data_IF_136304823041
#
_entry.id   IF_136304823041
#
_cell.length_a   1.000
_cell.length_b   1.000
_cell.length_c   1.000
_cell.angle_alpha   90.00
_cell.angle_beta   90.00
_cell.angle_gamma   90.00
#
_symmetry.space_group_name_H-M   'P 1'
#
loop_
_entity.id
_entity.type
_entity.pdbx_description
1 polymer ?
#
# COMPACT_ATOMS: atom_id res chain seq x y z
N UNK A 1 37.86 8.67 -16.24
CA UNK A 1 37.80 7.81 -16.09
C UNK A 1 36.31 6.99 -15.58
N UNK A 2 35.29 7.60 -14.94
CA UNK A 2 34.76 7.47 -14.47
C UNK A 2 33.09 6.93 -15.61
N UNK A 3 33.51 7.94 -16.31
CA UNK A 3 32.21 8.06 -17.42
C UNK A 3 32.48 7.16 -18.82
N UNK A 4 33.82 6.73 -18.63
CA UNK A 4 34.10 5.32 -19.21
C UNK A 4 33.81 3.64 -18.60
N UNK A 5 33.94 3.95 -17.28
CA UNK A 5 33.63 2.94 -16.66
C UNK A 5 32.47 2.81 -16.05
N UNK A 6 31.44 4.07 -16.55
CA UNK A 6 29.98 4.22 -16.69
C UNK A 6 29.37 2.80 -17.90
N UNK A 7 29.92 3.92 -18.94
CA UNK A 7 29.66 3.50 -20.65
C UNK A 7 29.89 2.22 -20.70
N UNK A 8 31.01 1.38 -20.07
CA UNK A 8 31.12 -0.27 -20.16
C UNK A 8 29.98 -1.07 -19.15
N UNK A 9 29.80 -0.68 -18.23
CA UNK A 9 28.70 -0.90 -17.28
C UNK A 9 27.46 -1.17 -18.18
N UNK A 10 26.96 -0.25 -18.56
CA UNK A 10 25.75 -0.20 -19.41
C UNK A 10 26.16 -1.01 -20.62
N UNK A 11 27.33 -0.79 -21.67
CA UNK A 11 27.47 -1.90 -22.73
C UNK A 11 27.26 -2.84 -21.93
N UNK A 12 27.74 -3.75 -20.85
CA UNK A 12 27.95 -5.08 -20.56
C UNK A 12 26.47 -5.35 -19.57
N UNK A 13 25.59 -4.76 -19.25
CA UNK A 13 24.23 -4.88 -19.13
C UNK A 13 23.70 -4.44 -20.52
N UNK A 14 23.65 -4.32 -21.14
CA UNK A 14 22.94 -3.68 -22.17
C UNK A 14 23.16 -4.71 -23.42
N UNK A 15 24.39 -5.24 -23.52
CA UNK A 15 24.98 -6.43 -24.81
C UNK A 15 23.50 -7.18 -24.93
N UNK A 16 22.98 -6.59 -26.38
CA UNK A 16 21.81 -6.78 -26.99
C UNK A 16 21.95 -8.46 -27.73
N UNK A 17 22.08 -9.54 -26.78
CA UNK A 17 21.84 -10.75 -27.28
C UNK A 17 20.43 -10.98 -27.22
N UNK A 18 20.08 -11.16 -28.29
CA UNK A 18 18.02 -11.86 -27.70
C UNK A 18 17.83 -13.08 -26.80
N UNK A 19 17.19 -12.26 -25.87
CA UNK A 19 16.62 -13.53 -24.71
C UNK A 19 18.01 -13.86 -23.99
N UNK A 20 19.04 -13.40 -23.67
CA UNK A 20 20.24 -13.92 -23.41
C UNK A 20 20.55 -13.19 -21.60
N UNK A 21 19.90 -13.11 -20.62
CA UNK A 21 20.57 -12.19 -19.64
C UNK A 21 22.02 -12.63 -19.62
N UNK A 22 22.91 -11.21 -18.95
CA UNK A 22 24.27 -11.13 -18.80
C UNK A 22 24.86 -12.49 -18.22
N UNK A 23 26.30 -13.05 -18.14
CA UNK A 23 26.07 -14.22 -17.38
C UNK A 23 26.85 -13.63 -15.82
N UNK A 24 26.84 -14.43 -14.51
CA UNK A 24 26.77 -13.93 -13.32
C UNK A 24 28.37 -13.87 -13.04
N UNK A 25 29.02 -14.34 -13.99
CA UNK A 25 30.54 -13.33 -13.80
C UNK A 25 30.25 -11.71 -14.18
N UNK A 26 29.68 -11.39 -15.68
CA UNK A 26 29.62 -10.13 -16.17
C UNK A 26 28.88 -9.13 -15.00
N UNK A 27 27.34 -9.57 -14.43
CA UNK A 27 27.52 -9.17 -13.65
C UNK A 27 28.04 -8.89 -12.12
N UNK A 28 28.91 -10.00 -11.97
CA UNK A 28 29.83 -9.56 -10.96
C UNK A 28 30.85 -8.96 -11.24
N UNK A 29 31.38 -8.42 -12.39
CA UNK A 29 32.43 -7.48 -12.46
C UNK A 29 31.86 -5.93 -12.86
N UNK A 30 30.47 -6.35 -13.36
CA UNK A 30 29.47 -4.54 -13.36
C UNK A 30 29.40 -4.33 -12.16
N UNK A 31 28.92 -5.11 -10.71
CA UNK A 31 29.14 -5.36 -9.44
C UNK A 31 30.23 -4.52 -8.69
N UNK A 32 31.43 -5.12 -9.14
CA UNK A 32 32.47 -4.61 -8.41
C UNK A 32 33.34 -3.49 -9.01
N UNK A 33 32.79 -2.95 -10.58
CA UNK A 33 32.92 -1.97 -10.57
C UNK A 33 32.32 -0.81 -10.00
N UNK A 34 30.88 -0.80 -10.03
CA UNK A 34 29.68 0.12 -10.12
C UNK A 34 30.54 0.56 -8.53
N UNK A 35 30.79 -0.44 -7.44
CA UNK A 35 31.17 -0.70 -6.09
C UNK A 35 32.66 0.36 -6.11
N UNK A 36 33.63 -0.31 -6.70
CA UNK A 36 34.46 0.64 -6.49
C UNK A 36 34.20 2.18 -7.24
N UNK A 37 33.32 2.51 -8.12
CA UNK A 37 32.97 4.01 -8.18
C UNK A 37 32.38 4.36 -7.42
N UNK A 38 31.70 3.94 -6.00
CA UNK A 38 30.82 4.54 -5.04
C UNK A 38 31.75 4.36 -3.77
N UNK A 39 33.28 4.20 -3.82
CA UNK A 39 34.04 4.05 -2.72
C UNK A 39 34.65 2.96 -2.12
N UNK A 40 33.65 1.22 -2.56
CA UNK A 40 33.88 0.44 -1.53
C UNK A 40 35.38 -0.23 -1.96
N UNK A 41 35.76 -0.21 -0.82
CA UNK A 41 37.25 -0.99 -0.54
C UNK A 41 37.17 -2.55 -0.77
N UNK A 42 37.90 -2.63 -2.11
CA UNK A 42 37.73 -4.10 -2.64
C UNK A 42 39.23 -4.79 -2.08
N UNK A 43 39.31 -5.92 -1.61
CA UNK A 43 40.56 -6.88 -1.16
C UNK A 43 41.06 -7.34 -2.54
N UNK A 44 42.20 -6.64 -3.08
CA UNK A 44 42.90 -7.42 -3.89
C UNK A 44 42.98 -8.65 -4.54
N UNK A 45 43.21 -9.32 -3.41
CA UNK A 45 42.27 -11.16 -3.83
C UNK A 45 41.28 -11.59 -4.32
N UNK A 46 40.15 -10.41 -4.47
CA UNK A 46 38.60 -10.72 -5.07
C UNK A 46 38.96 -9.99 -6.53
N UNK A 47 40.07 -8.73 -6.91
CA UNK A 47 39.71 -8.42 -8.35
C UNK A 47 40.66 -9.39 -9.07
N UNK A 48 41.97 -10.05 -8.29
CA UNK A 48 42.32 -11.37 -9.18
C UNK A 48 41.70 -12.55 -9.77
N UNK A 49 40.87 -12.71 -9.06
CA UNK A 49 39.61 -14.67 -8.82
C UNK A 49 38.96 -14.20 -10.45
N UNK A 50 39.73 -15.32 -11.38
CA UNK A 50 38.70 -15.35 -12.82
C UNK A 50 37.34 -15.78 -12.60
N UNK A 51 37.31 -16.64 -11.54
CA UNK A 51 35.72 -16.29 -11.71
C UNK A 51 34.67 -15.79 -9.88
N UNK A 52 33.77 -14.99 -10.01
CA UNK A 52 33.35 -13.90 -9.36
C UNK A 52 31.96 -14.22 -8.42
N UNK A 53 31.66 -15.30 -9.99
CA UNK A 53 29.76 -15.46 -9.47
C UNK A 53 29.52 -15.73 -8.39
N UNK A 54 30.57 -16.86 -7.42
CA UNK A 54 29.67 -17.20 -6.39
C UNK A 54 29.91 -16.21 -5.32
N UNK A 55 30.67 -15.29 -5.52
CA UNK A 55 30.74 -13.89 -4.58
C UNK A 55 29.77 -12.66 -5.10
N UNK A 56 28.36 -12.72 -6.40
CA UNK A 56 27.45 -11.86 -6.39
C UNK A 56 26.81 -11.22 -4.69
N UNK A 57 26.13 -12.28 -4.47
CA UNK A 57 25.23 -11.64 -3.21
C UNK A 57 26.14 -11.00 -2.21
N UNK A 58 27.38 -10.83 -2.05
CA UNK A 58 28.14 -10.10 -0.94
C UNK A 58 28.34 -8.95 -1.75
N UNK A 59 29.07 -8.79 -2.95
CA UNK A 59 29.51 -7.48 -3.44
C UNK A 59 27.82 -6.74 -3.89
N UNK A 60 26.89 -7.74 -4.27
CA UNK A 60 25.54 -6.96 -3.83
C UNK A 60 25.20 -6.03 -3.00
N UNK A 61 25.59 -6.64 -1.63
CA UNK A 61 25.37 -6.29 -0.48
C UNK A 61 26.60 -5.05 -0.15
N UNK A 62 27.71 -5.63 -0.77
CA UNK A 62 28.67 -4.28 -0.17
C UNK A 62 28.34 -2.76 -1.10
N UNK A 63 27.99 -2.97 -2.28
CA UNK A 63 27.01 -2.44 -3.53
C UNK A 63 26.26 -1.47 -3.15
N UNK A 64 25.29 -2.05 -1.75
CA UNK A 64 24.10 -1.48 -1.30
C UNK A 64 24.53 -0.38 -0.31
N UNK A 65 25.32 -1.15 0.52
CA UNK A 65 25.94 -0.18 1.52
C UNK A 65 26.39 0.62 1.30
N UNK A 66 27.57 0.79 0.25
CA UNK A 66 28.24 1.88 -0.77
C UNK A 66 27.34 2.74 -0.51
N UNK A 67 25.65 2.40 -1.92
CA UNK A 67 24.85 3.39 -2.03
C UNK A 67 24.38 3.95 -0.70
N UNK A 68 24.29 2.79 0.39
CA UNK A 68 22.99 3.62 1.13
C UNK A 68 23.96 4.47 2.01
N UNK A 69 25.45 4.63 2.44
CA UNK A 69 26.28 5.50 3.00
C UNK A 69 26.74 6.86 1.91
N UNK A 70 26.56 6.95 0.64
CA UNK A 70 25.87 7.95 -0.11
C UNK A 70 25.07 8.76 0.45
N UNK A 71 23.71 7.75 0.51
CA UNK A 71 22.39 8.76 0.90
C UNK A 71 22.51 9.24 1.77
N UNK A 72 22.45 8.74 3.13
CA UNK A 72 22.91 9.30 4.29
C UNK A 72 23.70 10.32 4.52
N UNK A 73 24.57 10.88 3.48
CA UNK A 73 25.99 11.76 4.01
C UNK A 73 26.77 11.54 4.48
N UNK A 74 27.07 9.99 4.84
CA UNK A 74 28.35 9.30 5.64
C UNK A 74 29.24 9.31 4.64
N UNK A 75 29.29 9.25 3.43
CA UNK A 75 30.38 9.71 2.31
C UNK A 75 30.74 11.25 1.96
N UNK A 76 31.68 11.77 1.61
CA UNK A 76 32.27 13.23 1.05
C UNK A 76 31.13 13.62 -0.21
N UNK A 77 31.13 14.77 -0.33
CA UNK A 77 30.40 15.78 -1.21
C UNK A 77 30.68 14.76 -2.97
N UNK A 78 31.49 14.41 -2.95
CA UNK A 78 32.00 13.61 -4.49
C UNK A 78 32.23 12.53 -4.54
N UNK A 79 31.45 11.68 -3.66
CA UNK A 79 30.90 10.59 -3.41
C UNK A 79 29.11 10.58 -3.82
N UNK A 80 28.62 11.88 -3.43
CA UNK A 80 26.98 12.01 -4.03
C UNK A 80 27.11 11.95 -5.64
N UNK A 81 27.78 12.60 -6.06
CA UNK A 81 27.67 13.26 -7.90
C UNK A 81 27.63 11.70 -8.22
N UNK A 82 28.94 10.86 -7.81
CA UNK A 82 29.26 9.58 -8.36
C UNK A 82 27.91 8.52 -7.93
N UNK A 83 27.38 8.48 -6.74
CA UNK A 83 26.37 8.06 -6.86
C UNK A 83 25.52 8.17 -7.37
N UNK A 84 25.30 9.59 -7.87
CA UNK A 84 24.10 9.50 -8.63
C UNK A 84 23.93 8.95 -10.27
N UNK A 85 24.98 9.04 -10.39
CA UNK A 85 25.97 8.76 -11.88
C UNK A 85 25.70 7.04 -11.66
N UNK A 86 26.37 6.04 -10.84
CA UNK A 86 26.25 4.72 -10.87
C UNK A 86 25.02 4.54 -10.23
N UNK A 87 24.32 4.93 -9.88
CA UNK A 87 22.88 4.35 -9.48
C UNK A 87 21.93 3.51 -10.40
N UNK A 88 21.60 3.68 -11.22
CA UNK A 88 20.78 3.36 -12.18
C UNK A 88 21.11 1.88 -12.66
N UNK A 89 22.86 1.99 -12.91
CA UNK A 89 23.61 0.98 -13.14
C UNK A 89 23.84 -0.38 -11.90
N UNK A 90 23.74 0.10 -10.93
CA UNK A 90 24.26 -0.43 -9.79
C UNK A 90 22.29 -1.02 -9.05
N UNK A 91 21.28 -0.46 -9.42
CA UNK A 91 19.67 -0.95 -9.32
C UNK A 91 19.68 -2.04 -10.59
N UNK A 92 19.92 -1.82 -11.48
CA UNK A 92 19.85 -2.77 -12.51
C UNK A 92 20.75 -4.26 -12.45
N UNK A 93 21.75 -3.64 -11.78
CA UNK A 93 22.64 -5.11 -11.29
C UNK A 93 22.42 -5.86 -10.27
N UNK A 94 20.92 -5.24 -9.45
CA UNK A 94 20.48 -6.06 -8.49
C UNK A 94 19.50 -6.61 -8.69
N UNK A 95 19.05 -5.90 -10.00
CA UNK A 95 17.91 -6.54 -10.47
C UNK A 95 18.06 -7.75 -11.31
N UNK A 96 18.82 -7.62 -11.96
CA UNK A 96 19.43 -9.03 -12.57
C UNK A 96 20.09 -9.83 -11.88
N UNK A 97 20.33 -9.68 -10.71
CA UNK A 97 21.14 -10.51 -9.93
C UNK A 97 20.09 -11.61 -9.03
N UNK A 98 19.17 -11.01 -8.60
CA UNK A 98 17.80 -11.09 -7.87
C UNK A 98 18.48 -11.48 -6.45
N UNK A 99 19.76 -10.78 -6.02
CA UNK A 99 20.34 -10.81 -4.78
C UNK A 99 19.54 -9.46 -4.05
N UNK A 100 18.59 -9.63 -2.78
CA UNK A 100 17.82 -9.01 -2.22
C UNK A 100 18.87 -9.07 -0.43
N UNK A 101 19.05 -7.99 0.17
CA UNK A 101 19.06 -8.16 1.56
C UNK A 101 17.19 -7.62 1.60
N UNK A 102 16.67 -8.22 2.96
CA UNK A 102 15.63 -8.70 3.27
C UNK A 102 15.27 -7.09 3.94
N UNK A 103 16.36 -6.04 4.53
CA UNK A 103 15.71 -5.35 5.43
C UNK A 103 15.39 -3.86 5.12
N UNK A 104 14.71 -3.87 4.25
CA UNK A 104 14.60 -2.84 3.65
C UNK A 104 15.18 -1.60 3.60
N UNK A 105 16.42 -1.76 3.17
CA UNK A 105 17.42 -0.42 3.44
C UNK A 105 17.38 -0.37 1.48
N UNK A 106 16.75 -0.87 1.07
CA UNK A 106 17.10 -0.78 -0.58
C UNK A 106 15.67 0.58 -0.93
N UNK A 107 14.46 0.45 -0.47
CA UNK A 107 14.01 0.93 -0.57
C UNK A 107 13.79 2.79 -0.08
N UNK A 108 15.03 2.50 1.10
CA UNK A 108 15.15 4.19 1.06
C UNK A 108 16.21 4.83 0.24
N UNK A 109 17.29 3.61 -0.21
CA UNK A 109 18.45 4.19 -0.99
C UNK A 109 17.59 4.59 -2.28
N UNK A 110 17.10 3.54 -3.20
CA UNK A 110 15.85 3.91 -4.04
C UNK A 110 15.72 5.43 -3.67
N UNK A 111 14.52 5.32 -3.04
CA UNK A 111 13.89 6.95 -2.96
C UNK A 111 15.07 8.06 -2.48
N UNK A 112 15.27 7.81 -1.34
CA UNK A 112 16.61 9.24 -1.72
C UNK A 112 17.69 9.40 -2.97
N UNK A 113 17.42 8.52 -3.76
CA UNK A 113 18.44 8.45 -5.14
C UNK A 113 17.45 9.52 -5.89
N UNK A 114 15.91 8.74 -6.34
CA UNK A 114 15.21 9.66 -6.58
C UNK A 114 14.60 10.78 -5.90
N UNK A 115 14.93 11.03 -4.94
CA UNK A 115 14.80 12.39 -4.37
C UNK A 115 16.23 13.62 -5.04
N UNK A 116 17.27 13.17 -4.70
CA UNK A 116 18.47 13.20 -5.41
C UNK A 116 18.72 13.54 -6.67
N UNK A 117 17.79 13.30 -7.74
CA UNK A 117 18.41 13.18 -8.86
C UNK A 117 16.75 14.45 -9.62
N UNK A 118 15.64 14.31 -8.35
CA UNK A 118 14.51 15.33 -8.62
C UNK A 118 14.90 16.49 -8.16
N UNK A 119 15.69 16.65 -7.18
CA UNK A 119 16.03 17.84 -6.37
C UNK A 119 17.39 18.92 -6.94
N UNK A 120 18.06 17.87 -6.98
CA UNK A 120 19.89 17.81 -7.42
C UNK A 120 19.99 18.89 -8.47
N UNK A 121 18.89 19.38 -9.31
CA UNK A 121 19.41 20.08 -10.57
C UNK A 121 18.32 21.69 -10.51
N UNK A 122 17.57 21.50 -9.48
CA UNK A 122 16.84 22.69 -8.95
C UNK A 122 17.64 23.48 -8.43
N UNK A 123 18.86 23.72 -7.96
CA UNK A 123 20.04 23.87 -7.63
C UNK A 123 20.84 24.88 -8.15
N UNK A 124 21.37 24.64 -10.40
CA UNK A 124 21.87 25.02 -10.81
C UNK A 124 21.04 25.84 -11.94
N UNK A 125 19.84 25.88 -11.60
CA UNK A 125 19.42 26.53 -13.10
C UNK A 125 18.88 28.19 -12.85
N UNK A 126 19.04 29.21 -11.57
CA UNK A 126 18.67 29.96 -11.63
C UNK A 126 18.87 30.85 -12.91
N UNK A 127 19.76 30.51 -13.50
CA UNK A 127 19.72 31.06 -15.44
C UNK A 127 19.00 29.69 -16.27
N UNK A 128 18.36 30.75 -17.10
CA UNK A 128 17.80 29.83 -17.99
C UNK A 128 16.38 28.38 -18.03
N UNK A 129 15.50 28.86 -18.77
CA UNK A 129 14.52 27.84 -19.01
C UNK A 129 15.06 26.58 -19.26
N UNK A 130 15.04 25.76 -18.28
CA UNK A 130 15.05 24.32 -18.61
C UNK A 130 14.85 23.63 -19.30
N UNK A 131 15.39 23.52 -20.59
CA UNK A 131 14.97 22.44 -21.50
C UNK A 131 13.89 21.15 -21.19
N UNK A 132 12.77 21.49 -21.57
CA UNK A 132 11.47 20.34 -21.91
C UNK A 132 11.90 18.87 -21.81
N UNK A 133 13.14 18.42 -23.15
CA UNK A 133 13.93 17.34 -22.71
C UNK A 133 14.89 16.91 -21.92
N UNK A 134 15.29 17.74 -21.27
CA UNK A 134 16.44 17.84 -19.95
C UNK A 134 15.36 17.63 -18.92
N UNK A 135 14.60 18.04 -18.50
CA UNK A 135 13.39 17.77 -17.52
C UNK A 135 12.23 16.54 -17.31
N UNK A 136 12.42 16.24 -18.67
CA UNK A 136 11.86 14.75 -18.94
C UNK A 136 12.73 13.79 -18.94
N UNK A 137 13.43 13.93 -19.15
CA UNK A 137 15.19 12.84 -19.10
C UNK A 137 15.14 12.74 -17.34
N UNK A 138 15.37 13.86 -16.62
CA UNK A 138 15.64 13.94 -15.43
C UNK A 138 14.94 13.18 -14.35
N UNK A 139 13.22 13.72 -14.80
CA UNK A 139 12.11 12.54 -14.30
C UNK A 139 11.83 11.04 -14.81
N UNK A 140 12.17 10.79 -15.42
CA UNK A 140 12.68 9.34 -15.93
C UNK A 140 13.55 8.59 -15.16
N UNK A 141 14.68 9.61 -15.22
CA UNK A 141 16.17 8.91 -14.39
C UNK A 141 15.63 8.71 -12.80
N UNK A 142 14.80 9.65 -12.78
CA UNK A 142 14.46 9.51 -10.96
C UNK A 142 13.66 8.62 -10.60
N UNK A 143 12.40 8.09 -12.06
CA UNK A 143 11.65 7.44 -12.28
C UNK A 143 12.09 5.92 -12.01
N UNK A 144 13.88 5.88 -12.89
CA UNK A 144 14.41 4.24 -12.94
C UNK A 144 14.25 4.06 -11.65
N UNK A 145 15.00 5.54 -10.50
CA UNK A 145 15.72 4.77 -9.00
C UNK A 145 14.19 4.50 -8.38
N UNK A 146 13.42 4.98 -8.86
CA UNK A 146 12.20 4.95 -7.91
C UNK A 146 11.57 3.48 -8.10
N UNK A 147 10.89 3.17 -9.37
CA UNK A 147 10.85 1.67 -9.76
C UNK A 147 11.96 0.43 -9.35
N UNK A 148 13.23 0.44 -9.38
CA UNK A 148 13.87 -0.08 -9.06
C UNK A 148 13.82 -0.58 -6.92
N UNK A 149 13.27 0.77 -6.57
CA UNK A 149 13.08 0.83 -4.74
C UNK A 149 11.79 -0.13 -4.81
N UNK A 150 10.49 -0.18 -5.92
CA UNK A 150 9.19 -0.92 -5.97
C UNK A 150 9.86 -2.44 -6.35
N UNK A 151 10.93 -2.67 -7.29
CA UNK A 151 10.96 -3.89 -7.81
C UNK A 151 12.09 -5.15 -6.55
N UNK A 152 11.47 -4.61 -5.12
CA UNK A 152 12.08 -5.56 -4.39
C UNK A 152 11.40 -6.07 -3.08
N UNK A 153 11.93 -7.28 -2.54
CA UNK A 153 10.89 -8.25 -2.06
C UNK A 153 10.46 -7.41 -0.85
N UNK A 154 9.42 -6.83 -0.96
CA UNK A 154 8.79 -6.41 0.71
C UNK A 154 7.37 -7.30 0.74
N UNK A 155 7.48 -8.86 0.35
CA UNK A 155 6.75 -8.99 0.66
C UNK A 155 6.70 -10.61 2.14
N UNK A 156 5.82 -10.85 2.84
CA UNK A 156 5.89 -11.43 3.81
C UNK A 156 6.71 -12.52 3.80
N UNK A 157 6.62 -13.20 2.34
CA UNK A 157 6.99 -14.67 2.01
C UNK A 157 8.61 -14.82 1.13
N UNK A 158 9.51 -13.61 1.30
CA UNK A 158 11.27 -13.01 0.72
C UNK A 158 10.62 -13.21 -0.55
N UNK A 159 10.04 -13.58 -1.14
CA UNK A 159 9.99 -13.46 -2.47
C UNK A 159 10.10 -12.05 -3.35
N UNK A 160 11.11 -12.01 -4.34
CA UNK A 160 11.12 -10.90 -5.35
C UNK A 160 10.03 -10.74 -5.99
N UNK A 161 9.12 -9.70 -5.90
CA UNK A 161 8.12 -9.35 -6.67
C UNK A 161 8.27 -8.29 -7.79
N UNK A 162 8.07 -8.72 -9.07
CA UNK A 162 8.34 -7.55 -10.05
C UNK A 162 6.97 -6.16 -9.98
N UNK A 163 7.46 -5.19 -10.25
CA UNK A 163 6.80 -4.36 -9.94
C UNK A 163 5.54 -3.88 -10.95
N UNK A 164 5.05 -4.70 -11.84
CA UNK A 164 3.62 -5.09 -11.98
C UNK A 164 3.15 -5.88 -11.73
N UNK A 165 3.41 -7.02 -10.92
CA UNK A 165 3.20 -7.84 -10.03
C UNK A 165 1.59 -7.73 -9.33
N UNK A 166 0.36 -7.82 -9.30
CA UNK A 166 -0.83 -7.49 -8.82
C UNK A 166 -0.14 -7.55 -7.10
N UNK A 167 0.27 -8.50 -6.51
CA UNK A 167 0.59 -9.02 -5.01
C UNK A 167 1.20 -7.87 -4.70
N UNK A 168 2.06 -6.89 -5.41
CA UNK A 168 3.31 -6.11 -4.71
C UNK A 168 1.80 -4.64 -3.76
N UNK A 169 0.82 -4.63 -4.99
CA UNK A 169 0.16 -2.91 -4.99
C UNK A 169 -1.22 -3.30 -3.76
N UNK A 170 -0.95 -4.91 -3.44
CA UNK A 170 -1.93 -4.99 -2.25
C UNK A 170 -1.52 -5.68 -0.48
N UNK A 171 -0.37 -6.13 -0.92
CA UNK A 171 0.53 -7.22 0.00
C UNK A 171 1.69 -6.29 0.40
N UNK A 172 2.48 -5.68 -0.57
CA UNK A 172 3.65 -4.46 -0.47
C UNK A 172 3.57 -4.41 0.76
N UNK A 173 4.81 -4.39 1.74
CA UNK A 173 4.93 -3.55 3.06
C UNK A 173 5.62 -2.73 3.02
N UNK A 174 5.18 -1.04 2.34
CA UNK A 174 5.42 0.04 2.02
C UNK A 174 5.83 0.69 3.59
N UNK A 175 6.82 0.15 4.40
CA UNK A 175 6.68 0.39 6.36
C UNK A 175 7.60 0.99 6.05
N UNK A 176 7.82 2.59 6.59
CA UNK A 176 9.29 3.18 7.45
C UNK A 176 9.47 2.49 8.76
N UNK A 177 8.77 0.64 9.11
CA UNK A 177 8.62 0.69 10.36
C UNK A 177 9.86 0.99 11.40
N UNK A 178 10.94 1.65 11.19
CA UNK A 178 12.59 2.22 11.76
C UNK A 178 12.93 2.93 11.65
N UNK A 179 11.86 4.01 10.71
CA UNK A 179 12.45 5.37 10.47
C UNK A 179 11.64 6.27 11.05
N UNK A 180 11.97 7.55 11.94
CA UNK A 180 11.43 8.52 12.43
C UNK A 180 11.29 9.93 11.88
N UNK A 181 11.27 10.11 10.26
CA UNK A 181 11.02 10.66 10.01
C UNK A 181 9.46 11.45 8.89
N UNK A 182 9.62 12.54 9.18
CA UNK A 182 7.85 13.13 9.12
C UNK A 182 7.39 12.62 7.77
N UNK A 183 6.44 13.21 7.40
CA UNK A 183 5.32 12.87 6.77
C UNK A 183 6.17 14.41 6.04
N UNK A 184 6.47 15.37 5.78
CA UNK A 184 7.07 16.60 5.18
C UNK A 184 8.11 16.34 4.55
N UNK A 185 9.14 15.24 4.92
CA UNK A 185 10.34 14.67 4.56
C UNK A 185 9.87 14.36 2.57
N UNK A 186 8.67 13.90 2.70
CA UNK A 186 7.94 13.44 1.30
C UNK A 186 7.25 14.21 0.53
N UNK A 187 7.38 15.66 0.83
CA UNK A 187 6.66 16.60 -0.21
C UNK A 187 7.22 17.00 -1.19
N UNK A 188 8.56 16.69 -1.48
CA UNK A 188 8.64 16.59 -2.61
C UNK A 188 8.51 15.88 -3.86
N UNK A 189 7.84 14.22 -2.87
CA UNK A 189 7.50 13.27 -4.39
C UNK A 189 6.01 13.61 -4.83
N UNK A 190 5.16 14.47 -4.07
CA UNK A 190 3.88 14.93 -4.55
C UNK A 190 4.50 16.18 -5.52
N UNK A 191 5.19 16.66 -5.17
CA UNK A 191 5.83 17.61 -6.22
C UNK A 191 6.56 16.91 -7.26
N UNK A 192 7.03 15.55 -7.56
CA UNK A 192 7.95 14.76 -8.83
C UNK A 192 6.17 14.69 -9.06
N UNK A 193 5.41 13.85 -9.06
CA UNK A 193 4.55 13.45 -8.87
C UNK A 193 3.73 14.40 -9.83
N UNK A 194 3.25 15.41 -9.54
CA UNK A 194 2.62 16.33 -10.12
C UNK A 194 3.40 16.71 -11.27
N UNK A 195 4.89 17.18 -11.20
CA UNK A 195 5.58 17.49 -12.42
C UNK A 195 5.18 16.08 -13.38
N UNK A 196 5.72 15.05 -13.42
CA UNK A 196 5.27 13.83 -13.94
C UNK A 196 3.56 13.70 -14.90
N UNK A 197 2.72 14.04 -14.01
CA UNK A 197 1.51 14.20 -14.71
C UNK A 197 1.58 14.94 -15.47
N UNK A 198 2.21 15.76 -15.65
CA UNK A 198 2.36 17.34 -16.83
C UNK A 198 3.02 16.68 -18.44
N UNK A 199 3.50 15.08 -18.11
CA UNK A 199 3.97 14.50 -19.21
C UNK A 199 3.09 13.55 -20.26
N UNK A 200 3.38 13.13 -21.49
CA UNK A 200 2.05 12.08 -22.25
C UNK A 200 3.50 10.97 -22.45
N UNK A 201 2.94 9.84 -21.95
CA UNK A 201 3.35 8.51 -22.76
C UNK A 201 3.66 7.43 -21.99
N UNK A 202 3.59 6.07 -22.41
CA UNK A 202 3.07 4.68 -21.25
C UNK A 202 4.05 4.71 -20.17
N UNK A 203 5.47 5.06 -20.36
CA UNK A 203 6.52 4.86 -19.36
C UNK A 203 6.03 6.18 -18.14
N UNK A 204 5.40 7.40 -18.06
CA UNK A 204 4.84 7.90 -17.02
C UNK A 204 3.65 7.33 -16.75
N UNK A 205 2.90 6.42 -17.18
CA UNK A 205 1.83 5.86 -16.20
C UNK A 205 2.21 5.01 -15.39
N UNK A 206 3.15 4.19 -15.77
CA UNK A 206 4.06 3.02 -14.60
C UNK A 206 5.24 3.89 -13.64
N UNK A 207 6.09 5.15 -14.05
CA UNK A 207 6.73 6.09 -13.29
C UNK A 207 5.52 6.31 -11.73
N UNK A 208 4.49 6.93 -12.22
CA UNK A 208 2.94 7.77 -11.55
C UNK A 208 2.32 6.37 -10.55
N UNK A 209 2.61 4.91 -10.98
CA UNK A 209 1.90 3.91 -9.98
C UNK A 209 3.25 4.06 -9.05
N UNK A 210 4.64 3.81 -9.41
CA UNK A 210 5.66 3.31 -8.36
C UNK A 210 5.64 4.69 -7.22
N UNK A 211 5.30 5.65 -8.17
CA UNK A 211 5.55 6.90 -7.35
C UNK A 211 4.13 7.03 -6.24
N UNK A 212 3.05 6.20 -6.81
CA UNK A 212 2.08 6.04 -6.01
C UNK A 212 2.30 5.54 -4.66
N UNK A 213 2.65 4.17 -4.85
CA UNK A 213 3.63 3.05 -3.91
C UNK A 213 3.75 3.36 -3.13
N UNK A 214 5.07 4.40 -3.58
CA UNK A 214 6.27 5.28 -2.58
C UNK A 214 5.46 5.90 -1.57
N UNK A 215 4.64 6.92 -2.39
CA UNK A 215 3.69 8.13 -1.61
C UNK A 215 2.95 7.17 -0.62
N UNK A 216 2.50 5.71 -1.08
CA UNK A 216 1.44 5.21 0.27
C UNK A 216 2.18 4.88 1.32
N UNK A 217 3.64 5.07 1.63
CA UNK A 217 4.28 5.20 2.96
C UNK A 217 4.22 6.26 3.66
N UNK A 218 3.67 7.19 3.26
CA UNK A 218 3.62 8.91 3.56
C UNK A 218 2.60 8.56 4.58
N UNK A 219 1.42 7.79 4.56
CA UNK A 219 0.18 7.41 5.24
C UNK A 219 -0.53 9.00 5.68
N UNK A 220 -0.05 10.49 4.44
CA UNK A 220 -0.45 11.67 4.62
C UNK A 220 -1.16 12.27 3.47
N UNK A 221 -1.71 13.36 3.40
CA UNK A 221 -1.80 14.05 2.21
C UNK A 221 -0.55 15.21 1.67
N UNK A 222 -0.14 15.29 2.91
CA UNK A 222 1.08 16.19 2.82
C UNK A 222 0.80 17.65 3.50
N UNK A 223 1.33 18.11 3.36
CA UNK A 223 0.94 19.68 3.98
C UNK A 223 -0.13 20.46 3.14
N UNK A 224 -0.74 20.86 4.21
CA UNK A 224 -1.73 21.97 3.72
C UNK A 224 -1.73 22.71 1.99
N UNK A 225 -0.78 22.81 1.52
CA UNK A 225 -0.50 24.18 0.22
C UNK A 225 -0.54 22.40 -0.53
N UNK A 226 0.08 21.52 -0.10
CA UNK A 226 0.52 20.33 -1.11
C UNK A 226 -1.26 18.86 -1.18
N UNK A 227 -1.85 19.19 -0.34
CA UNK A 227 -3.01 18.15 -0.11
C UNK A 227 -4.10 18.17 -1.46
N UNK A 228 -4.64 19.93 -2.00
CA UNK A 228 -5.42 19.47 -2.62
C UNK A 228 -4.68 19.36 -4.33
N UNK A 229 -3.35 19.78 -4.59
CA UNK A 229 -3.34 18.84 -6.08
C UNK A 229 -2.95 17.62 -6.12
N UNK A 230 -2.38 17.22 -4.56
CA UNK A 230 -2.68 15.47 -4.34
C UNK A 230 -3.74 14.42 -5.26
N UNK A 231 -4.70 15.13 -3.58
CA UNK A 231 -6.02 14.81 -4.27
C UNK A 231 -6.45 15.17 -5.46
N UNK A 232 -6.13 15.92 -6.41
CA UNK A 232 -6.33 15.59 -7.70
C UNK A 232 -5.79 14.93 -8.81
N UNK A 233 -4.22 14.71 -8.62
CA UNK A 233 -3.68 13.34 -8.76
C UNK A 233 -4.37 11.87 -8.43
N UNK A 234 -4.35 11.49 -7.59
CA UNK A 234 -5.30 10.50 -6.92
C UNK A 234 -6.64 10.19 -7.88
N UNK A 235 -7.23 11.64 -7.70
CA UNK A 235 -8.67 11.36 -8.64
C UNK A 235 -8.27 11.02 -10.29
N UNK A 236 -7.62 11.90 -10.53
CA UNK A 236 -6.60 11.61 -12.21
C UNK A 236 -6.69 10.28 -12.29
N UNK A 237 -5.88 9.77 -11.34
CA UNK A 237 -5.16 8.26 -11.14
C UNK A 237 -6.06 7.37 -11.09
N UNK A 238 -7.31 7.43 -10.46
CA UNK A 238 -7.85 6.58 -10.15
C UNK A 238 -9.03 6.50 -11.48
N UNK A 239 -9.17 7.28 -12.13
CA UNK A 239 -10.13 7.62 -13.69
C UNK A 239 -10.03 6.37 -14.33
N UNK A 240 -11.23 6.95 -15.09
CA UNK A 240 -11.96 5.08 -16.20
C UNK A 240 -10.85 4.88 -16.99
N UNK A 241 -9.90 6.12 -17.41
CA UNK A 241 -9.25 5.74 -18.73
C UNK A 241 -7.74 5.55 -18.51
N UNK A 242 -7.42 5.46 -16.87
CA UNK A 242 -6.00 5.10 -16.55
C UNK A 242 -6.03 3.26 -16.52
N UNK A 243 -5.22 2.95 -16.61
CA UNK A 243 -4.94 1.60 -17.01
C UNK A 243 -4.93 0.99 -15.40
N UNK A 244 -4.81 -0.31 -15.35
CA UNK A 244 -5.19 -1.30 -13.95
C UNK A 244 -3.84 -0.40 -12.89
N UNK A 245 -2.83 -0.56 -13.51
CA UNK A 245 -1.70 -0.87 -12.42
C UNK A 245 -1.90 0.89 -11.46
N UNK A 246 -2.04 1.37 -12.50
CA UNK A 246 -2.28 3.26 -12.13
C UNK A 246 -3.44 3.21 -11.04
N UNK A 247 -4.28 2.47 -11.28
CA UNK A 247 -5.42 2.61 -10.45
C UNK A 247 -5.60 2.03 -9.09
N UNK A 248 -4.71 0.89 -9.18
CA UNK A 248 -4.40 0.10 -8.22
C UNK A 248 -3.70 1.04 -7.01
N UNK A 249 -2.49 1.44 -8.03
CA UNK A 249 -1.04 2.50 -7.02
C UNK A 249 -2.19 3.88 -6.33
N UNK A 250 -3.12 4.60 -7.10
CA UNK A 250 -3.73 5.31 -6.62
C UNK A 250 -4.68 5.01 -5.57
N UNK A 251 -5.53 3.72 -5.07
CA UNK A 251 -5.94 3.07 -4.14
C UNK A 251 -5.34 2.64 -3.00
N UNK A 252 -4.19 2.29 -3.41
CA UNK A 252 -3.35 1.81 -2.46
C UNK A 252 -3.04 3.08 -1.55
N UNK A 253 -2.25 4.58 -2.00
CA UNK A 253 -2.29 5.17 -1.71
C UNK A 253 -3.38 6.01 -0.60
N UNK A 254 -4.01 5.74 -1.42
CA UNK A 254 -5.48 6.44 -0.56
C UNK A 254 -6.22 5.79 0.29
N UNK A 255 -5.68 4.29 0.91
CA UNK A 255 -6.41 3.35 1.36
C UNK A 255 -4.92 3.71 2.52
N UNK A 256 -3.77 4.11 2.52
CA UNK A 256 -3.14 4.31 3.51
C UNK A 256 -3.23 5.71 4.18
N UNK A 257 -3.53 7.07 3.39
CA UNK A 257 -4.03 7.88 3.85
C UNK A 257 -5.48 8.01 4.69
N UNK A 258 -6.42 6.93 4.74
CA UNK A 258 -7.46 6.93 5.52
C UNK A 258 -7.52 7.29 6.69
N UNK A 259 -6.63 7.43 7.34
CA UNK A 259 -7.14 8.31 8.20
C UNK A 259 -6.70 9.76 8.69
N UNK A 260 -6.10 10.36 7.58
CA UNK A 260 -5.95 11.94 6.74
C UNK A 260 -6.86 12.10 6.26
N UNK A 261 -7.46 11.47 4.88
CA UNK A 261 -8.74 11.47 4.83
C UNK A 261 -10.09 11.93 5.78
N UNK A 262 -9.99 10.88 7.03
CA UNK A 262 -11.24 10.82 7.94
C UNK A 262 -11.21 12.38 8.49
N UNK A 263 -9.53 12.80 9.08
CA UNK A 263 -9.44 13.51 9.98
C UNK A 263 -10.07 15.10 9.13
N UNK A 264 -9.31 15.52 7.72
CA UNK A 264 -9.43 16.05 6.97
C UNK A 264 -10.43 16.85 6.43
N UNK A 265 -12.02 15.53 6.35
CA UNK A 265 -13.39 16.25 6.18
C UNK A 265 -13.89 17.19 7.34
N UNK A 266 -13.24 16.76 8.56
CA UNK A 266 -14.07 17.48 9.82
C UNK A 266 -13.00 18.82 10.38
N UNK A 267 -11.34 18.84 9.85
CA UNK A 267 -11.14 20.09 9.74
C UNK A 267 -11.43 20.95 8.23
N UNK A 268 -12.78 20.94 7.54
CA UNK A 268 -12.73 21.81 6.37
C UNK A 268 -13.22 23.18 7.24
N UNK A 269 -13.16 23.73 8.30
CA UNK A 269 -13.62 25.10 8.79
C UNK A 269 -13.06 25.97 7.85
N UNK A 270 -13.52 26.63 6.33
CA UNK A 270 -13.35 27.70 5.43
C UNK A 270 -12.46 27.03 3.97
N UNK A 271 -12.62 25.68 4.06
CA UNK A 271 -12.61 25.23 2.32
C UNK A 271 -13.42 24.58 1.57
N UNK A 272 -14.85 24.93 1.63
CA UNK A 272 -15.62 24.26 0.88
C UNK A 272 -15.35 23.35 -0.47
N UNK A 273 -14.27 24.01 -1.21
CA UNK A 273 -13.54 23.38 -2.00
C UNK A 273 -12.82 21.86 -1.77
N UNK A 274 -12.42 21.96 -0.99
CA UNK A 274 -11.75 20.57 -0.26
C UNK A 274 -12.34 19.57 -0.13
N UNK A 275 -12.84 19.77 0.67
CA UNK A 275 -14.20 19.13 1.27
C UNK A 275 -15.16 18.13 -0.05
N UNK A 276 -15.40 19.37 -1.00
CA UNK A 276 -15.97 18.27 -2.13
C UNK A 276 -14.87 17.69 -2.69
N UNK A 277 -13.38 18.40 -2.93
CA UNK A 277 -12.53 17.50 -3.82
C UNK A 277 -12.37 16.49 -2.59
N UNK A 278 -12.22 15.88 -1.88
CA UNK A 278 -12.06 14.83 -0.60
C UNK A 278 -13.61 13.78 -0.86
N UNK A 279 -14.72 14.49 -0.94
CA UNK A 279 -15.90 13.82 -1.62
C UNK A 279 -16.00 13.19 -2.96
N UNK A 280 -15.25 13.56 -3.67
CA UNK A 280 -14.92 13.15 -5.06
C UNK A 280 -13.85 11.88 -5.13
N UNK A 281 -13.65 11.77 -4.36
CA UNK A 281 -12.86 10.18 -4.11
C UNK A 281 -13.59 9.25 -4.19
N UNK A 282 -14.82 9.50 -3.67
CA UNK A 282 -16.01 8.56 -3.55
C UNK A 282 -16.05 7.59 -4.66
N UNK A 283 -16.83 8.22 -5.79
CA UNK A 283 -16.25 7.52 -7.20
C UNK A 283 -15.24 7.26 -7.80
N UNK A 284 -14.23 7.87 -7.43
CA UNK A 284 -13.08 7.05 -8.43
C UNK A 284 -12.50 6.33 -7.37
N UNK A 285 -12.97 5.98 -6.27
CA UNK A 285 -12.15 4.67 -5.65
C UNK A 285 -12.92 3.94 -6.03
N UNK A 286 -14.50 4.04 -6.24
CA UNK A 286 -15.59 2.67 -7.02
C UNK A 286 -14.51 2.31 -8.31
N UNK A 287 -14.41 3.67 -9.15
CA UNK A 287 -13.76 3.51 -10.46
C UNK A 287 -12.30 2.69 -10.67
N UNK A 288 -11.72 2.65 -9.35
CA UNK A 288 -10.46 2.24 -9.45
C UNK A 288 -10.28 0.63 -9.56
N UNK A 289 -11.57 -0.38 -8.24
CA UNK A 289 -12.31 -1.56 -8.47
C UNK A 289 -12.97 -2.41 -9.64
N UNK A 290 -13.53 -1.20 -10.09
CA UNK A 290 -14.08 -1.48 -11.28
C UNK A 290 -13.28 -2.71 -12.18
N UNK A 291 -13.93 -4.10 -12.79
CA UNK A 291 -12.91 -4.58 -13.73
C UNK A 291 -12.90 -4.26 -15.00
N UNK A 292 -11.27 -3.87 -15.70
CA UNK A 292 -11.14 -3.51 -16.61
C UNK A 292 -12.05 -4.25 -18.15
N UNK A 293 -12.72 -3.50 -18.75
CA UNK A 293 -13.35 -3.74 -19.99
C UNK A 293 -12.35 -4.71 -20.91
N UNK A 294 -11.08 -4.43 -20.53
CA UNK A 294 -10.23 -4.59 -21.66
C UNK A 294 -9.43 -6.55 -21.08
N UNK A 295 -9.92 -7.14 -21.39
CA UNK A 295 -9.38 -8.46 -21.79
C UNK A 295 -9.25 -9.79 -20.68
N UNK A 296 -9.08 -8.80 -19.46
CA UNK A 296 -9.21 -10.04 -18.00
C UNK A 296 -10.92 -10.69 -17.97
N UNK A 297 -10.75 -11.92 -17.84
CA UNK A 297 -12.04 -12.59 -17.26
C UNK A 297 -12.15 -12.19 -16.02
N UNK A 298 -12.93 -11.27 -15.80
CA UNK A 298 -13.07 -10.25 -14.62
C UNK A 298 -13.55 -11.37 -13.58
N UNK A 299 -12.54 -11.28 -12.53
CA UNK A 299 -12.62 -12.01 -10.96
C UNK A 299 -13.22 -11.37 -10.44
N UNK A 300 -14.51 -11.69 -9.87
CA UNK A 300 -15.65 -11.14 -9.23
C UNK A 300 -14.88 -10.38 -7.88
N UNK A 301 -14.38 -11.14 -7.42
CA UNK A 301 -13.11 -10.84 -6.40
C UNK A 301 -12.01 -11.17 -6.63
N UNK A 302 -11.60 -10.01 -6.08
CA UNK A 302 -9.76 -10.16 -6.05
C UNK A 302 -9.88 -9.74 -4.50
N UNK A 303 -8.52 -10.53 -3.79
CA UNK A 303 -8.53 -10.39 -2.05
C UNK A 303 -7.59 -9.63 -1.74
N UNK A 304 -7.16 -9.06 -2.98
CA UNK A 304 -5.96 -7.88 -2.30
C UNK A 304 -6.76 -6.92 -2.75
N UNK A 305 -6.90 -6.56 -4.10
CA UNK A 305 -8.11 -4.94 -4.20
C UNK A 305 -9.12 -5.05 -3.35
N UNK A 306 -10.28 -6.02 -3.17
CA UNK A 306 -11.31 -5.88 -2.41
C UNK A 306 -11.23 -6.06 -1.23
N UNK A 307 -9.97 -6.59 -1.04
CA UNK A 307 -9.82 -6.38 0.39
C UNK A 307 -9.10 -5.03 0.95
N UNK A 308 -8.47 -4.47 0.04
CA UNK A 308 -7.57 -2.88 0.33
C UNK A 308 -9.36 -2.31 0.08
N UNK A 309 -10.18 -2.12 -0.43
CA UNK A 309 -11.18 -1.60 -0.69
C UNK A 309 -12.28 -1.62 0.52
N UNK A 310 -12.97 -2.47 0.70
CA UNK A 310 -13.46 -2.84 1.90
C UNK A 310 -12.39 -2.13 3.04
N UNK A 311 -11.64 -2.82 3.24
CA UNK A 311 -10.50 -1.49 4.74
C UNK A 311 -11.08 -0.31 4.67
N UNK A 312 -10.58 0.37 3.37
CA UNK A 312 -10.85 1.79 3.30
C UNK A 312 -12.28 2.32 3.55
N UNK A 313 -13.29 1.69 3.22
CA UNK A 313 -14.58 2.16 3.36
C UNK A 313 -15.14 1.77 5.05
N UNK A 314 -14.53 0.80 5.30
CA UNK A 314 -14.57 0.50 6.37
C UNK A 314 -13.84 1.65 7.86
N UNK A 315 -13.28 2.45 7.18
CA UNK A 315 -12.42 3.46 8.35
C UNK A 315 -13.45 4.79 7.65
N UNK A 316 -13.82 4.93 6.66
CA UNK A 316 -14.26 5.98 6.07
C UNK A 316 -16.08 6.22 6.64
N UNK A 317 -16.50 5.06 6.64
CA UNK A 317 -17.94 5.20 7.06
C UNK A 317 -18.17 5.31 8.48
N UNK A 318 -17.17 6.25 8.90
CA UNK A 318 -17.16 6.56 10.46
C UNK A 318 -17.58 7.76 10.55
N UNK A 319 -17.21 8.49 9.28
CA UNK A 319 -17.79 10.45 9.52
C UNK A 319 -19.16 9.83 8.82
N UNK A 320 -20.11 10.81 9.23
CA UNK A 320 -21.14 10.92 8.52
C UNK A 320 -21.47 11.46 6.86
N UNK A 321 -20.46 12.68 6.75
CA UNK A 321 -19.93 13.17 5.86
C UNK A 321 -19.37 11.70 3.93
N UNK A 322 -19.10 10.97 4.66
CA UNK A 322 -18.41 9.98 3.69
C UNK A 322 -19.60 8.58 3.95
N UNK A 323 -20.12 8.40 4.54
CA UNK A 323 -21.47 7.43 5.17
C UNK A 323 -22.31 7.60 3.86
N UNK A 324 -22.76 9.19 3.98
CA UNK A 324 -23.78 9.92 3.17
C UNK A 324 -22.91 9.82 1.44
N UNK A 325 -21.77 9.98 1.65
CA UNK A 325 -21.14 10.09 -0.09
C UNK A 325 -21.39 8.51 -0.48
N UNK A 326 -21.01 8.26 0.23
CA UNK A 326 -20.64 6.18 -0.29
C UNK A 326 -21.73 5.49 -0.62
N UNK A 327 -22.94 6.32 0.55
CA UNK A 327 -23.90 4.93 -0.08
C UNK A 327 -24.46 5.79 -1.03
N UNK A 328 -24.73 7.00 -1.67
CA UNK A 328 -25.16 7.59 -3.02
C UNK A 328 -24.22 7.16 -4.10
N UNK A 329 -22.99 7.17 -4.01
CA UNK A 329 -22.10 6.63 -5.29
C UNK A 329 -22.16 4.75 -5.37
N UNK A 330 -23.31 4.41 -5.00
CA UNK A 330 -23.10 2.94 -4.97
C UNK A 330 -22.59 2.19 -4.39
N UNK A 331 -21.43 2.32 -3.63
CA UNK A 331 -20.71 1.44 -2.69
C UNK A 331 -21.25 0.60 -2.26
N UNK A 332 -22.32 0.86 -1.26
CA UNK A 332 -23.34 -0.09 -0.88
C UNK A 332 -23.61 -1.41 -1.54
N UNK A 333 -23.81 -0.94 -2.94
CA UNK A 333 -24.84 -2.09 -3.96
C UNK A 333 -23.58 -3.27 -4.34
N UNK A 334 -21.97 -2.53 -4.56
CA UNK A 334 -20.81 -3.13 -4.06
C UNK A 334 -20.79 -3.80 -2.97
N UNK A 335 -20.72 -3.45 -2.42
CA UNK A 335 -20.38 -4.43 -0.78
C UNK A 335 -21.42 -5.85 -0.49
N UNK A 336 -22.95 -5.55 -1.23
CA UNK A 336 -23.40 -6.57 -1.10
C UNK A 336 -23.41 -7.73 -2.07
N UNK A 337 -22.63 -7.36 -3.31
CA UNK A 337 -22.23 -7.69 -4.46
C UNK A 337 -21.18 -8.78 -4.09
N UNK A 338 -20.06 -8.14 -2.98
CA UNK A 338 -18.85 -9.07 -2.80
C UNK A 338 -19.39 -10.14 -1.19
N UNK A 339 -20.97 -10.07 -0.90
CA UNK A 339 -21.11 -10.68 0.38
C UNK A 339 -21.11 -11.83 0.00
N UNK A 340 -21.97 -12.64 -0.99
CA UNK A 340 -21.46 -13.97 -1.41
C UNK A 340 -19.98 -14.74 -1.53
N UNK A 341 -18.88 -14.21 -2.12
CA UNK A 341 -17.97 -14.16 -2.13
C UNK A 341 -16.85 -14.12 -1.18
N UNK A 342 -17.18 -13.26 -0.48
CA UNK A 342 -16.54 -13.06 0.72
C UNK A 342 -17.18 -13.37 2.45
N UNK A 343 -18.24 -14.04 2.47
CA UNK A 343 -18.84 -14.98 3.39
C UNK A 343 -17.72 -15.25 4.16
N UNK A 344 -17.48 -16.52 3.34
CA UNK A 344 -16.07 -17.29 3.44
C UNK A 344 -15.03 -16.92 4.17
N UNK A 345 -14.65 -16.09 3.30
CA UNK A 345 -13.06 -15.33 3.67
C UNK A 345 -12.47 -14.65 4.64
N UNK A 346 -11.93 -15.53 5.13
CA UNK A 346 -11.42 -14.66 5.96
C UNK A 346 -10.00 -13.45 6.24
N UNK A 347 -9.85 -12.08 6.15
CA UNK A 347 -10.94 -11.47 6.74
C UNK A 347 -11.74 -10.33 6.35
N UNK A 348 -12.68 -10.69 5.05
CA UNK A 348 -13.38 -9.57 4.37
C UNK A 348 -14.77 -9.42 4.96
N UNK A 349 -15.42 -10.81 5.28
CA UNK A 349 -16.90 -10.70 6.45
C UNK A 349 -16.42 -9.81 7.24
N UNK A 350 -15.76 -9.66 8.47
CA UNK A 350 -15.30 -8.33 9.50
C UNK A 350 -15.68 -7.11 8.99
N UNK A 351 -14.82 -6.45 7.73
CA UNK A 351 -14.89 -5.59 7.24
C UNK A 351 -16.54 -5.58 6.72
N UNK A 352 -17.21 -6.44 6.10
CA UNK A 352 -18.45 -6.30 5.45
C UNK A 352 -19.14 -5.91 6.48
N UNK A 353 -19.58 -6.68 7.50
CA UNK A 353 -20.06 -6.66 8.59
C UNK A 353 -20.29 -5.35 9.20
N UNK A 354 -18.82 -4.88 9.66
CA UNK A 354 -18.61 -3.69 10.34
C UNK A 354 -18.76 -1.93 9.67
N UNK A 355 -18.89 -2.39 8.13
CA UNK A 355 -19.98 -1.45 7.17
C UNK A 355 -20.85 -1.22 7.60
N UNK A 356 -21.96 -2.39 7.05
CA UNK A 356 -22.93 -2.29 7.13
C UNK A 356 -23.61 -1.84 8.86
N UNK A 357 -23.00 -1.89 10.04
CA UNK A 357 -23.06 -1.74 11.33
C UNK A 357 -23.28 -0.30 11.36
N UNK A 358 -21.91 0.05 10.59
CA UNK A 358 -21.45 1.57 11.12
C UNK A 358 -22.66 2.27 10.56
N UNK A 359 -23.15 1.99 9.17
CA UNK A 359 -24.05 3.02 8.51
C UNK A 359 -25.12 2.82 8.75
N UNK A 360 -25.48 1.84 9.59
CA UNK A 360 -27.25 1.56 9.98
C UNK A 360 -27.08 2.39 11.29
N UNK A 361 -25.98 2.71 11.91
CA UNK A 361 -25.64 3.66 13.19
C UNK A 361 -25.98 5.13 12.51
N UNK A 362 -24.93 5.20 11.21
CA UNK A 362 -25.19 6.69 10.75
C UNK A 362 -26.69 6.91 10.63
N UNK A 363 -27.42 6.43 10.11
CA UNK A 363 -28.76 6.38 8.98
C UNK A 363 -30.24 6.84 10.18
N UNK A 364 -29.46 5.72 11.75
CA UNK A 364 -30.21 6.22 13.00
C UNK A 364 -30.24 7.45 13.35
N UNK A 365 -28.84 7.87 13.60
CA UNK A 365 -28.91 9.24 13.70
C UNK A 365 -29.13 10.10 13.05
N UNK A 366 -29.36 10.21 11.92
CA UNK A 366 -29.63 11.55 10.97
C UNK A 366 -31.43 10.79 10.23
N UNK A 367 -31.68 9.90 10.84
CA UNK A 367 -33.00 9.72 10.37
C UNK A 367 -33.12 9.80 8.89
N UNK A 368 -32.42 9.02 8.34
CA UNK A 368 -32.33 8.66 6.53
C UNK A 368 -33.15 7.24 6.62
N UNK A 369 -34.03 7.96 5.45
CA UNK A 369 -34.68 6.53 5.08
C UNK A 369 -33.98 5.01 4.70
N UNK A 370 -33.65 4.48 5.54
CA UNK A 370 -32.60 2.79 4.65
C UNK A 370 -34.00 2.35 4.78
N UNK A 371 -34.67 2.37 3.20
CA UNK A 371 -34.98 1.65 2.50
C UNK A 371 -34.73 0.23 2.76
N UNK A 372 -35.70 -1.20 1.88
CA UNK A 372 -35.19 -2.16 2.39
C UNK A 372 -34.45 -3.29 1.99
N UNK A 373 -33.04 -2.28 1.97
CA UNK A 373 -31.58 -2.72 0.70
C UNK A 373 -31.15 -3.08 2.28
N UNK A 374 -31.30 -2.82 3.59
CA UNK A 374 -30.41 -3.42 4.62
C UNK A 374 -31.85 -4.29 5.48
N UNK A 375 -32.27 -5.02 5.08
CA UNK A 375 -33.22 -5.80 5.56
C UNK A 375 -32.26 -6.61 6.60
N UNK A 376 -32.29 -6.83 7.93
CA UNK A 376 -31.81 -7.17 8.91
C UNK A 376 -31.21 -8.82 8.65
N UNK A 377 -31.70 -9.59 7.90
CA UNK A 377 -31.49 -11.43 7.14
C UNK A 377 -30.50 -10.65 6.16
N UNK A 378 -29.99 -9.62 5.65
CA UNK A 378 -29.24 -9.53 4.05
C UNK A 378 -27.20 -9.40 5.60
N UNK A 379 -27.54 -9.39 6.46
CA UNK A 379 -26.62 -9.00 7.34
C UNK A 379 -26.06 -10.00 8.19
N UNK A 380 -27.25 -11.09 7.97
CA UNK A 380 -27.04 -12.37 8.73
C UNK A 380 -25.50 -13.16 8.13
N UNK A 381 -25.32 -13.37 6.71
CA UNK A 381 -24.46 -14.12 6.23
C UNK A 381 -22.95 -13.60 7.26
N UNK A 382 -22.37 -12.47 7.35
CA UNK A 382 -21.20 -12.40 7.56
C UNK A 382 -21.15 -11.85 8.94
N UNK A 383 -21.83 -12.41 10.00
CA UNK A 383 -21.85 -12.48 11.73
C UNK A 383 -20.76 -12.91 12.16
N UNK A 384 -21.17 -14.69 11.47
CA UNK A 384 -20.61 -15.58 12.23
C UNK A 384 -19.10 -15.62 11.76
N UNK A 385 -18.63 -15.16 10.34
CA UNK A 385 -17.32 -14.99 10.01
C UNK A 385 -16.47 -13.80 10.74
N UNK A 386 -17.42 -12.61 10.85
CA UNK A 386 -16.94 -11.50 11.55
C UNK A 386 -16.54 -12.18 13.14
N UNK A 387 -16.91 -13.05 13.81
CA UNK A 387 -16.34 -13.33 15.13
C UNK A 387 -15.23 -14.21 14.77
N UNK A 388 -15.08 -15.28 14.09
CA UNK A 388 -14.28 -15.72 12.98
C UNK A 388 -12.63 -14.69 12.93
N UNK A 389 -13.03 -13.76 11.93
CA UNK A 389 -12.43 -13.20 11.68
C UNK A 389 -11.36 -12.08 12.77
N UNK A 390 -11.87 -11.51 13.50
CA UNK A 390 -11.86 -10.62 14.46
C UNK A 390 -10.69 -10.73 15.19
N UNK A 391 -9.93 -11.79 15.19
CA UNK A 391 -8.75 -11.92 15.97
C UNK A 391 -7.67 -11.60 15.13
N UNK A 392 -7.76 -12.26 13.88
CA UNK A 392 -6.58 -12.00 12.97
C UNK A 392 -6.56 -9.97 12.59
N UNK A 393 -7.52 -9.92 12.22
CA UNK A 393 -7.80 -8.66 11.97
C UNK A 393 -7.34 -7.44 12.88
N UNK A 394 -7.90 -7.83 14.15
CA UNK A 394 -7.18 -7.33 15.60
C UNK A 394 -5.89 -7.29 15.37
N UNK A 395 -5.10 -8.15 15.49
CA UNK A 395 -3.48 -8.80 15.59
C UNK A 395 -2.66 -7.64 14.13
N UNK A 396 -3.47 -7.44 13.67
CA UNK A 396 -3.11 -6.83 11.92
C UNK A 396 -2.80 -5.13 12.67
N UNK A 397 -2.99 -4.80 13.63
CA UNK A 397 -3.09 -3.30 13.98
C UNK A 397 -4.25 -2.67 13.62
N UNK A 398 -5.15 -3.15 13.21
CA UNK A 398 -6.19 -2.08 13.10
C UNK A 398 -7.13 -1.88 13.75
N UNK A 399 -6.80 -1.03 15.11
CA UNK A 399 -7.55 -0.79 15.92
C UNK A 399 -9.12 -0.26 16.36
N UNK A 400 -9.45 0.24 14.70
CA UNK A 400 -10.69 0.66 14.35
C UNK A 400 -11.89 -0.19 14.73
N UNK A 401 -11.50 -1.53 14.79
CA UNK A 401 -11.87 -3.05 14.51
C UNK A 401 -12.76 -3.27 15.98
N UNK A 402 -12.01 -2.70 17.21
CA UNK A 402 -12.87 -3.14 18.57
C UNK A 402 -13.73 -2.18 18.98
N UNK A 403 -13.83 -0.91 17.98
CA UNK A 403 -15.16 -0.08 17.96
C UNK A 403 -16.74 -0.61 17.83
N UNK A 404 -16.30 -1.55 16.79
CA UNK A 404 -17.50 -2.30 16.33
C UNK A 404 -18.04 -2.99 16.76
N UNK A 405 -17.76 -3.69 18.38
CA UNK A 405 -18.06 -4.83 18.92
C UNK A 405 -19.38 -4.85 19.76
N UNK A 406 -19.62 -3.68 19.94
CA UNK A 406 -20.78 -3.73 20.83
C UNK A 406 -22.31 -3.78 19.84
N UNK A 407 -21.98 -3.02 18.55
CA UNK A 407 -23.19 -3.08 17.62
C UNK A 407 -22.71 -4.46 17.01
N UNK A 408 -21.79 -5.71 16.57
CA UNK A 408 -21.78 -6.35 16.53
C UNK A 408 -22.49 -7.56 17.45
N UNK A 409 -22.47 -7.28 18.17
CA UNK A 409 -22.75 -8.02 19.85
C UNK A 409 -24.54 -7.87 19.66
N UNK A 410 -24.78 -6.72 19.43
CA UNK A 410 -26.01 -6.52 19.41
C UNK A 410 -27.32 -7.11 18.68
N UNK A 411 -26.32 -7.50 17.39
CA UNK A 411 -26.97 -7.92 16.03
C UNK A 411 -26.92 -9.20 16.17
N UNK A 412 -25.56 -9.76 16.54
CA UNK A 412 -25.62 -11.61 17.01
C UNK A 412 -26.36 -11.71 17.99
N UNK A 413 -27.05 -10.90 18.80
CA UNK A 413 -28.13 -11.21 19.83
C UNK A 413 -29.39 -11.48 19.10
N UNK A 414 -29.63 -11.01 17.78
CA UNK A 414 -30.50 -11.28 17.52
C UNK A 414 -30.52 -12.46 16.53
N UNK A 415 -29.70 -12.45 16.12
CA UNK A 415 -29.38 -13.88 14.79
C UNK A 415 -28.71 -14.95 15.91
N UNK A 416 -29.10 -15.38 17.13
CA UNK A 416 -28.46 -16.35 17.54
C UNK A 416 -28.82 -17.56 17.16
N UNK A 417 -27.64 -18.40 16.73
CA UNK A 417 -27.92 -19.89 15.62
C UNK A 417 -28.96 -20.70 16.37
N UNK A 418 -30.10 -21.85 15.94
CA UNK A 418 -30.96 -22.40 16.74
C UNK A 418 -30.52 -24.09 16.55
N UNK A 419 -29.16 -24.09 15.68
CA UNK A 419 -28.94 -25.56 15.63
C UNK A 419 -27.26 -25.48 16.51
N UNK A 420 -27.20 -26.30 17.40
CA UNK A 420 -26.45 -26.37 18.20
C UNK A 420 -24.66 -26.27 17.99
N UNK A 421 -24.65 -26.99 16.72
CA UNK A 421 -22.82 -27.01 16.38
C UNK A 421 -22.67 -25.67 15.92
N UNK A 422 -23.77 -24.47 15.07
CA UNK A 422 -23.27 -23.34 15.03
C UNK A 422 -23.17 -22.59 16.10
N UNK A 423 -24.29 -22.69 17.35
CA UNK A 423 -24.12 -22.48 18.43
C UNK A 423 -22.52 -22.96 19.66
N UNK A 424 -22.09 -23.76 19.13
CA UNK A 424 -21.20 -24.03 19.97
C UNK A 424 -19.64 -23.37 19.10
N UNK A 425 -19.63 -23.38 17.74
CA UNK A 425 -18.79 -22.78 17.03
C UNK A 425 -18.91 -21.11 17.52
N UNK A 426 -19.83 -20.85 17.49
CA UNK A 426 -20.10 -19.08 17.51
C UNK A 426 -19.62 -18.89 19.59
N UNK A 427 -20.11 -19.90 20.21
CA UNK A 427 -19.14 -19.80 21.70
C UNK A 427 -17.87 -19.87 21.55
N UNK A 428 -17.45 -20.71 21.25
CA UNK A 428 -15.85 -20.66 21.11
C UNK A 428 -14.82 -19.46 20.62
N UNK A 429 -15.76 -19.12 19.51
CA UNK A 429 -14.80 -17.78 18.57
C UNK A 429 -15.41 -16.76 19.64
N UNK A 430 -16.96 -16.84 20.38
CA UNK A 430 -17.02 -15.05 21.32
C UNK A 430 -15.77 -15.52 22.64
N UNK A 431 -15.43 -16.56 23.27
CA UNK A 431 -14.21 -16.99 23.96
C UNK A 431 -12.79 -16.23 23.65
N UNK A 432 -12.48 -16.82 22.38
CA UNK A 432 -11.69 -16.36 21.98
C UNK A 432 -11.36 -15.26 21.62
N UNK A 433 -12.11 -14.51 21.27
CA UNK A 433 -12.28 -12.72 21.14
C UNK A 433 -12.19 -11.87 22.72
N UNK A 434 -12.70 -12.87 23.64
CA UNK A 434 -12.53 -12.61 25.18
C UNK A 434 -11.02 -12.34 25.88
N UNK A 435 -10.72 -13.51 25.21
CA UNK A 435 -9.34 -13.57 25.67
C UNK A 435 -8.25 -12.61 24.85
N UNK A 436 -8.41 -12.47 23.31
CA UNK A 436 -7.40 -11.39 23.05
C UNK A 436 -7.71 -10.04 23.51
N UNK A 437 -9.27 -9.06 24.00
CA UNK A 437 -9.78 -8.21 24.32
C UNK A 437 -8.74 -8.20 25.77
N UNK A 438 -8.94 -9.33 26.61
CA UNK A 438 -8.61 -9.35 27.93
C UNK A 438 -6.71 -8.92 27.60
N UNK A 439 -6.47 -9.67 27.18
CA UNK A 439 -5.03 -9.96 26.52
C UNK A 439 -4.26 -8.98 26.74
N UNK A 440 -5.02 -7.69 25.96
CA UNK A 440 -4.67 -6.59 25.58
C UNK A 440 -5.44 -5.36 26.53
N UNK A 441 -6.05 -5.52 27.29
CA UNK A 441 -6.65 -4.72 28.20
C UNK A 441 -7.44 -3.76 27.37
N UNK A 442 -8.61 -3.95 26.38
CA UNK A 442 -9.34 -3.51 26.05
C UNK A 442 -10.43 -2.69 26.89
N UNK A 443 -11.38 -1.42 26.48
CA UNK A 443 -11.95 -0.91 27.09
C UNK A 443 -13.53 -2.18 27.77
N UNK A 444 -13.65 -1.54 29.06
CA UNK A 444 -14.48 -2.69 29.76
C UNK A 444 -15.78 -2.59 29.60
N UNK A 445 -16.59 -1.46 28.58
CA UNK A 445 -17.41 -1.29 28.08
C UNK A 445 -17.63 -2.57 26.55
N UNK A 446 -16.49 -2.65 25.99
CA UNK A 446 -16.49 -3.27 25.16
C UNK A 446 -16.64 -4.96 25.49
N UNK A 447 -15.32 -5.35 26.38
CA UNK A 447 -15.79 -6.32 27.07
C UNK A 447 -16.92 -6.86 27.76
N UNK A 448 -17.64 -6.07 28.39
CA UNK A 448 -18.55 -6.37 28.80
C UNK A 448 -19.75 -7.18 27.91
N UNK A 449 -19.67 -6.05 27.02
CA UNK A 449 -20.71 -6.03 25.69
C UNK A 449 -20.93 -7.81 25.64
N UNK A 450 -19.39 -7.87 25.11
CA UNK A 450 -18.88 -9.39 24.61
C UNK A 450 -19.26 -10.26 25.57
N UNK A 451 -19.02 -9.75 26.64
CA UNK A 451 -19.37 -11.00 27.91
C UNK A 451 -20.78 -11.67 27.90
N UNK A 452 -21.97 -10.25 27.71
CA UNK A 452 -22.99 -10.63 27.83
C UNK A 452 -24.00 -11.46 26.67
N UNK A 453 -22.89 -11.16 25.60
CA UNK A 453 -23.58 -12.24 24.51
C UNK A 453 -22.72 -13.64 24.81
N UNK A 454 -21.90 -13.78 25.23
CA UNK A 454 -21.42 -15.04 25.79
C UNK A 454 -22.16 -15.62 26.82
N UNK A 455 -22.72 -14.67 27.32
CA UNK A 455 -23.94 -15.63 28.65
C UNK A 455 -24.95 -16.09 27.94
N UNK A 456 -25.31 -15.38 26.91
CA UNK A 456 -26.51 -15.63 26.05
C UNK A 456 -26.34 -16.99 25.56
N UNK A 457 -25.51 -17.09 24.92
CA UNK A 457 -24.93 -18.02 24.25
C UNK A 457 -25.16 -19.23 24.63
N UNK A 458 -24.34 -19.67 25.97
CA UNK A 458 -23.71 -20.29 26.98
C UNK A 458 -25.26 -20.88 27.84
N UNK A 459 -26.47 -20.09 27.50
CA UNK A 459 -27.51 -20.06 28.36
C UNK A 459 -28.47 -21.27 27.39
N UNK A 460 -28.13 -20.70 25.96
CA UNK A 460 -29.01 -21.60 24.89
C UNK A 460 -28.33 -22.79 24.79
N UNK A 461 -26.85 -22.95 24.74
CA UNK A 461 -26.31 -24.43 24.76
C UNK A 461 -26.82 -25.04 25.66
N UNK A 462 -27.25 -24.77 26.94
CA UNK A 462 -27.57 -25.54 27.72
C UNK A 462 -29.29 -25.78 27.47
N UNK A 463 -29.91 -25.04 27.38
CA UNK A 463 -31.15 -25.36 26.93
C UNK A 463 -31.80 -26.35 26.41
N UNK A 464 -32.87 -27.65 27.02
CA UNK A 464 -33.06 -28.80 26.76
C UNK A 464 -34.08 -28.64 24.96
N UNK A 465 -33.92 -27.44 24.84
CA UNK A 465 -34.68 -27.17 23.66
C UNK A 465 -34.00 -27.33 22.05
N UNK A 466 -32.47 -27.09 22.51
CA UNK A 466 -31.84 -27.08 21.10
C UNK A 466 -31.78 -28.85 20.25
N UNK A 467 -32.41 -28.74 19.76
CA UNK A 467 -32.20 -30.37 18.59
C UNK A 467 -30.54 -30.46 18.58
N UNK A 468 -30.89 -31.37 18.35
CA UNK A 468 -29.24 -32.17 17.55
C UNK A 468 -29.48 -32.42 16.21
#
# INVERSE_FOLDING_TARGET
MEDLALSIISMLLEANIPNKAPSAQVLANCTLLAGILLGLNVDKTVLVKVDKSAAIDVLVTKLLVCLQGCVDGAHPQHYASRAKKCLPHALRIIELTGAVPLDGSFFRAGLACCKEIFLGCSAISDNETEDSEDMQRRLFEAGAALHTAICIPQGPLGYVYQPDDSFLYWYGEFTWAHDTRSSHEFEWLIDYICELRELEGYEVEDTLADALLASSAMKSLGSRTREAAYLEVLLWSMGPEQPARLRYAALRATYETRRTLLAAIEDTDGYANLREKLLALSPAILTAISPSVEGSHGVLFDEGRDGCYLKLLFTLVKNPAWCSRLSLDDHINRCISLMAEAADSNPHAFYLAGIFLRITAVSKVLELPLDDMFSRAKLSPPVPGAWDAFPSVYLSGNDDCVEILPDLTELTLEYIPLDRFALETLHERIDWVLDVLRKYSEPESVISAVETLLKVVRTRLNSPLVSI
#
